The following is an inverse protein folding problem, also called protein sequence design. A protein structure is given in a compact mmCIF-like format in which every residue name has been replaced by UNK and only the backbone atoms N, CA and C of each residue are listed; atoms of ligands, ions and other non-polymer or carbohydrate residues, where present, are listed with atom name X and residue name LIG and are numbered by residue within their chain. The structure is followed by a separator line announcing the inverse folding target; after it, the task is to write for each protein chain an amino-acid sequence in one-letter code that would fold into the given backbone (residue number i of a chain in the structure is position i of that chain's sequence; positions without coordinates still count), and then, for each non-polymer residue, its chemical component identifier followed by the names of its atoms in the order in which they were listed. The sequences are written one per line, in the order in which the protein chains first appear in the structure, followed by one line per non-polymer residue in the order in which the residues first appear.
data_IF_127375979547
#
_entry.id   IF_127375979547
#
_cell.length_a   1.000
_cell.length_b   1.000
_cell.length_c   1.000
_cell.angle_alpha   90.00
_cell.angle_beta   90.00
_cell.angle_gamma   90.00
#
_symmetry.space_group_name_H-M   'P 1'
#
loop_
_entity.id
_entity.type
_entity.pdbx_description
1 polymer ?
#
# COMPACT_ATOMS: atom_id res chain seq x y z
N UNK A 1 -47.59 -3.32 38.56
CA UNK A 1 -47.11 -3.58 37.18
C UNK A 1 -47.99 -4.44 36.41
N UNK A 2 -49.00 -3.37 35.42
CA UNK A 2 -50.16 -3.84 34.45
C UNK A 2 -49.91 -4.34 33.38
N UNK A 3 -50.19 -5.69 33.61
CA UNK A 3 -49.97 -6.44 32.22
C UNK A 3 -51.06 -5.93 31.07
N UNK A 4 -50.50 -5.22 30.43
CA UNK A 4 -51.31 -5.26 29.26
C UNK A 4 -51.62 -6.49 28.65
N UNK A 5 -52.46 -6.65 27.97
CA UNK A 5 -53.36 -7.90 27.93
C UNK A 5 -53.37 -7.62 26.49
N UNK A 6 -52.51 -8.14 25.38
CA UNK A 6 -52.81 -7.81 23.66
C UNK A 6 -53.21 -8.54 23.53
N UNK A 7 -54.33 -9.17 23.90
CA UNK A 7 -54.98 -10.40 23.28
C UNK A 7 -56.27 -9.88 23.10
N UNK A 8 -56.68 -8.42 23.25
CA UNK A 8 -58.05 -7.94 22.79
C UNK A 8 -57.82 -8.14 20.94
N UNK A 9 -58.03 -8.80 20.72
CA UNK A 9 -58.25 -9.04 19.04
C UNK A 9 -58.85 -8.30 18.04
N UNK A 10 -57.72 -7.73 17.59
CA UNK A 10 -58.17 -6.99 16.76
C UNK A 10 -59.31 -7.76 15.55
N UNK A 11 -60.52 -6.99 15.58
CA UNK A 11 -61.75 -8.01 14.85
C UNK A 11 -61.63 -7.73 13.95
N UNK A 12 -62.17 -8.62 12.68
CA UNK A 12 -61.63 -8.71 11.51
C UNK A 12 -62.34 -7.58 10.26
N UNK A 13 -63.24 -7.05 11.02
CA UNK A 13 -63.93 -5.72 10.49
C UNK A 13 -63.02 -4.26 10.48
N UNK A 14 -62.01 -4.20 11.80
CA UNK A 14 -60.81 -2.85 11.84
C UNK A 14 -59.82 -3.43 11.28
N UNK A 15 -59.63 -4.68 10.50
CA UNK A 15 -58.39 -4.65 9.72
C UNK A 15 -58.27 -3.92 8.36
N UNK A 16 -59.56 -3.54 7.95
CA UNK A 16 -59.03 -2.72 6.41
C UNK A 16 -58.47 -1.41 6.58
N UNK A 17 -59.04 -0.63 7.88
CA UNK A 17 -58.72 0.74 8.64
C UNK A 17 -57.37 0.31 8.95
N UNK A 18 -56.98 -0.01 9.65
CA UNK A 18 -56.24 -0.12 10.26
C UNK A 18 -54.29 -0.74 8.86
N UNK A 19 -55.33 -1.64 7.97
CA UNK A 19 -53.84 -1.71 6.97
C UNK A 19 -53.58 -0.63 5.89
N UNK A 20 -54.96 0.62 5.67
CA UNK A 20 -54.86 1.50 5.05
C UNK A 20 -53.79 2.75 5.41
N UNK A 21 -54.25 3.13 7.29
CA UNK A 21 -53.43 3.80 7.24
C UNK A 21 -52.23 3.88 8.20
N UNK A 22 -52.07 2.89 8.59
CA UNK A 22 -50.53 2.12 9.11
C UNK A 22 -49.59 1.60 7.97
N UNK A 23 -50.53 0.22 7.08
CA UNK A 23 -49.31 -0.76 6.81
C UNK A 23 -48.87 -0.21 5.35
N UNK A 24 -49.76 0.80 4.48
CA UNK A 24 -49.76 1.38 3.18
C UNK A 24 -48.44 2.21 3.86
N UNK A 25 -48.79 3.12 4.70
CA UNK A 25 -48.01 4.26 4.51
C UNK A 25 -46.01 3.37 4.87
N UNK A 26 -46.39 2.39 6.05
CA UNK A 26 -44.95 2.07 5.99
C UNK A 26 -44.18 1.34 5.53
N UNK A 27 -45.40 0.78 4.43
CA UNK A 27 -44.24 -0.01 2.84
C UNK A 27 -44.18 0.99 2.36
N UNK A 28 -44.40 2.25 2.02
CA UNK A 28 -43.82 3.20 0.93
C UNK A 28 -42.90 3.73 1.74
N UNK A 29 -42.92 4.09 2.81
CA UNK A 29 -41.42 4.88 3.78
C UNK A 29 -40.74 3.12 3.23
N UNK A 30 -40.81 2.29 4.00
CA UNK A 30 -39.70 0.91 3.60
C UNK A 30 -39.17 1.25 1.89
N UNK A 31 -39.94 0.99 1.02
CA UNK A 31 -40.09 1.61 -0.67
C UNK A 31 -39.12 2.45 -0.96
N UNK A 32 -39.02 4.02 -0.21
CA UNK A 32 -38.37 4.91 -1.00
C UNK A 32 -37.38 4.96 -0.15
N UNK A 33 -37.28 4.07 1.16
CA UNK A 33 -35.49 4.05 1.63
C UNK A 33 -34.68 2.77 1.08
N UNK A 34 -35.16 1.97 0.47
CA UNK A 34 -34.85 0.86 -0.67
C UNK A 34 -34.10 1.70 -1.90
N UNK A 35 -35.23 1.96 -2.84
CA UNK A 35 -35.02 3.15 -3.81
C UNK A 35 -34.28 4.11 -3.53
N UNK A 36 -33.47 4.86 -2.62
CA UNK A 36 -32.94 6.01 -1.84
C UNK A 36 -31.34 5.07 -1.62
N UNK A 37 -31.42 3.60 -1.36
CA UNK A 37 -30.15 2.83 -0.81
C UNK A 37 -29.73 2.92 -2.34
N UNK A 38 -31.15 1.88 -3.38
CA UNK A 38 -30.28 1.50 -4.38
C UNK A 38 -29.87 3.02 -5.55
N UNK A 39 -30.19 3.86 -5.14
CA UNK A 39 -29.86 5.57 -5.90
C UNK A 39 -28.27 5.62 -5.74
N UNK A 40 -28.21 5.82 -4.07
CA UNK A 40 -26.63 5.95 -3.54
C UNK A 40 -26.04 5.18 -4.34
N UNK A 41 -26.44 3.69 -3.97
CA UNK A 41 -25.55 2.66 -4.27
C UNK A 41 -25.22 3.12 -5.98
N UNK A 42 -25.75 2.98 -7.42
CA UNK A 42 -25.64 3.09 -8.72
C UNK A 42 -25.06 4.20 -8.65
N UNK A 43 -24.90 5.43 -7.84
CA UNK A 43 -24.16 6.76 -7.93
C UNK A 43 -22.83 6.36 -7.78
N UNK A 44 -22.79 5.90 -6.49
CA UNK A 44 -21.18 5.30 -6.30
C UNK A 44 -20.61 4.58 -7.26
N UNK A 45 -21.10 3.80 -7.77
CA UNK A 45 -20.55 2.22 -8.56
C UNK A 45 -20.21 3.61 -10.18
N UNK A 46 -21.29 4.31 -10.19
CA UNK A 46 -21.11 4.69 -12.01
C UNK A 46 -20.07 5.91 -11.55
N UNK A 47 -19.54 6.46 -10.28
CA UNK A 47 -18.22 7.28 -9.87
C UNK A 47 -17.35 6.59 -9.91
N UNK A 48 -17.50 5.48 -9.09
CA UNK A 48 -16.04 4.24 -8.98
C UNK A 48 -15.66 4.30 -10.33
N UNK A 49 -16.23 3.57 -11.10
CA UNK A 49 -16.05 3.51 -12.78
C UNK A 49 -15.10 4.47 -13.40
N UNK A 50 -15.52 6.02 -13.19
CA UNK A 50 -15.03 6.82 -13.73
C UNK A 50 -13.67 7.19 -12.89
N UNK A 51 -13.83 7.16 -11.95
CA UNK A 51 -12.15 7.40 -11.18
C UNK A 51 -11.64 6.63 -11.19
N UNK A 52 -12.13 5.09 -11.65
CA UNK A 52 -11.04 3.81 -11.88
C UNK A 52 -10.85 4.47 -13.43
N UNK A 53 -11.42 4.24 -14.13
CA UNK A 53 -11.03 4.65 -15.98
C UNK A 53 -10.20 5.45 -16.10
N UNK A 54 -9.97 7.03 -14.76
CA UNK A 54 -8.82 8.10 -15.12
C UNK A 54 -8.17 7.36 -14.49
N UNK A 55 -7.88 6.75 -13.15
CA UNK A 55 -7.05 6.20 -12.49
C UNK A 55 -6.07 5.05 -13.55
N UNK A 56 -6.61 4.42 -14.34
CA UNK A 56 -6.18 3.47 -15.32
C UNK A 56 -5.34 4.26 -16.26
N UNK A 57 -5.88 5.01 -16.84
CA UNK A 57 -5.11 6.08 -17.76
C UNK A 57 -4.02 6.72 -17.31
N UNK A 58 -3.68 7.48 -16.06
CA UNK A 58 -2.67 7.74 -15.42
C UNK A 58 -1.56 7.06 -15.09
N UNK A 59 -1.82 5.76 -15.07
CA UNK A 59 -1.13 4.22 -14.56
C UNK A 59 -0.50 3.77 -15.70
N UNK A 60 -1.63 3.43 -17.31
CA UNK A 60 -0.86 3.50 -18.27
C UNK A 60 0.05 4.83 -18.41
N UNK A 61 0.12 5.31 -18.60
CA UNK A 61 1.14 7.21 -19.00
C UNK A 61 2.28 6.72 -18.12
N UNK A 62 1.97 6.17 -17.21
CA UNK A 62 2.91 6.62 -15.84
C UNK A 62 4.35 5.24 -16.66
N UNK A 63 3.61 3.95 -16.93
CA UNK A 63 4.55 2.96 -17.26
C UNK A 63 5.13 2.87 -18.26
N UNK A 64 4.17 3.79 -19.63
CA UNK A 64 4.83 3.86 -20.56
C UNK A 64 5.79 5.27 -20.90
N UNK A 65 6.31 5.95 -20.23
CA UNK A 65 7.24 7.23 -20.16
C UNK A 65 8.38 6.58 -21.01
N UNK A 66 8.61 6.84 -22.56
CA UNK A 66 9.74 7.17 -23.32
C UNK A 66 10.81 7.72 -23.24
N UNK A 67 10.75 8.97 -21.98
CA UNK A 67 12.17 9.56 -22.21
C UNK A 67 12.84 9.18 -21.31
N UNK A 68 13.93 9.68 -21.41
CA UNK A 68 15.34 9.00 -20.97
C UNK A 68 15.26 10.40 -19.54
N UNK A 69 15.22 9.84 -18.34
CA UNK A 69 15.78 10.42 -17.16
C UNK A 69 16.35 11.20 -17.34
N UNK A 70 16.02 12.07 -16.13
CA UNK A 70 17.10 13.65 -16.17
C UNK A 70 16.73 14.39 -17.04
N UNK A 71 16.13 14.40 -18.46
CA UNK A 71 15.43 15.20 -19.26
C UNK A 71 14.38 16.19 -19.03
N UNK A 72 14.40 17.20 -19.63
CA UNK A 72 13.52 18.46 -19.22
C UNK A 72 12.12 17.39 -19.72
N UNK A 73 11.96 17.15 -20.51
CA UNK A 73 10.69 16.64 -20.76
C UNK A 73 10.23 15.83 -20.13
N UNK A 74 10.96 15.02 -19.52
CA UNK A 74 10.06 14.27 -18.72
C UNK A 74 9.94 14.56 -17.00
N UNK A 75 10.91 15.51 -16.46
CA UNK A 75 10.18 16.05 -15.45
C UNK A 75 9.05 16.68 -15.56
N UNK A 76 8.45 17.52 -17.01
CA UNK A 76 7.49 17.84 -16.92
C UNK A 76 6.64 16.88 -16.88
N UNK A 77 6.58 15.81 -17.72
CA UNK A 77 5.37 14.77 -17.89
C UNK A 77 5.22 14.72 -16.44
N UNK A 78 6.30 13.80 -15.79
CA UNK A 78 6.25 13.27 -14.40
C UNK A 78 5.14 14.26 -13.64
N UNK A 79 5.07 15.56 -13.53
CA UNK A 79 4.99 16.47 -12.89
C UNK A 79 3.48 16.54 -12.99
N UNK A 80 3.09 16.96 -14.32
CA UNK A 80 1.84 16.55 -14.57
C UNK A 80 1.21 15.21 -13.99
N UNK A 81 1.74 14.36 -14.94
CA UNK A 81 1.76 12.52 -13.92
C UNK A 81 1.05 12.99 -12.63
N UNK A 82 1.90 13.52 -11.54
CA UNK A 82 1.99 13.65 -10.37
C UNK A 82 0.11 14.63 -9.90
N UNK A 83 0.52 15.85 -10.95
CA UNK A 83 -0.91 16.51 -10.38
C UNK A 83 -2.28 15.85 -10.94
N UNK A 84 -2.04 15.19 -11.82
CA UNK A 84 -3.15 14.24 -12.25
C UNK A 84 -3.73 13.03 -11.04
N UNK A 85 -2.87 12.49 -11.01
CA UNK A 85 -2.86 11.32 -9.04
C UNK A 85 -3.50 12.78 -8.30
N UNK A 86 -2.60 13.34 -7.99
CA UNK A 86 -3.54 14.56 -6.71
C UNK A 86 -4.61 15.00 -7.09
N UNK A 87 -5.20 15.51 -7.94
CA UNK A 87 -6.55 15.48 -8.71
C UNK A 87 -7.33 14.74 -8.01
N UNK A 88 -6.86 13.70 -8.49
CA UNK A 88 -7.68 12.45 -8.78
C UNK A 88 -7.79 11.72 -7.41
N UNK A 89 -7.17 11.84 -6.61
CA UNK A 89 -6.83 11.91 -4.97
C UNK A 89 -8.02 12.43 -4.16
N UNK A 90 -7.96 14.07 -4.88
CA UNK A 90 -8.46 14.98 -3.80
C UNK A 90 -10.10 14.92 -4.09
N UNK A 91 -10.56 14.55 -5.23
CA UNK A 91 -11.74 13.77 -5.94
C UNK A 91 -12.25 12.62 -5.74
N UNK A 92 -11.61 11.57 -4.98
CA UNK A 92 -12.14 9.92 -4.58
C UNK A 92 -10.81 10.01 -3.29
N UNK A 93 -10.94 11.17 -2.29
CA UNK A 93 -9.83 10.77 -1.19
C UNK A 93 -10.68 9.95 -0.02
N UNK A 94 -11.71 9.08 -0.04
CA UNK A 94 -11.97 7.82 0.73
C UNK A 94 -12.17 6.61 0.14
N UNK A 95 -12.17 6.62 -1.20
CA UNK A 95 -12.34 5.71 -2.56
C UNK A 95 -11.19 4.71 -2.06
N UNK A 96 -11.08 3.60 -2.69
CA UNK A 96 -10.16 2.77 -2.96
C UNK A 96 -9.01 2.95 -3.92
N UNK A 97 -10.03 3.90 -5.19
CA UNK A 97 -9.44 4.46 -6.14
C UNK A 97 -8.07 5.63 -5.65
N UNK A 98 -9.10 5.95 -5.10
CA UNK A 98 -8.42 7.52 -4.42
C UNK A 98 -7.05 7.25 -3.52
N UNK A 99 -6.82 6.23 -2.72
CA UNK A 99 -5.91 5.59 -2.26
C UNK A 99 -4.83 5.16 -2.93
N UNK A 100 -4.93 4.52 -3.96
CA UNK A 100 -4.01 4.00 -5.42
C UNK A 100 -4.13 5.01 -6.06
N UNK A 101 -4.31 6.01 -6.30
CA UNK A 101 -3.92 7.51 -6.72
C UNK A 101 -3.02 8.45 -5.95
N UNK A 102 -3.13 8.44 -4.78
CA UNK A 102 -2.47 8.72 -3.38
C UNK A 102 -1.10 7.81 -3.29
N UNK A 103 -0.78 6.61 -3.42
CA UNK A 103 0.42 5.76 -3.36
C UNK A 103 0.80 6.39 -5.34
N UNK A 104 0.16 6.77 -6.18
CA UNK A 104 0.94 6.35 -7.27
C UNK A 104 1.69 7.89 -6.94
N UNK A 105 0.91 9.13 -6.97
CA UNK A 105 1.28 9.89 -6.67
C UNK A 105 2.79 10.36 -5.87
N UNK A 106 2.73 9.26 -4.55
CA UNK A 106 3.68 9.58 -3.77
C UNK A 106 5.08 8.83 -4.82
N UNK A 107 4.84 7.61 -5.52
CA UNK A 107 5.56 7.27 -6.35
C UNK A 107 6.22 8.37 -7.63
N UNK A 108 5.53 9.17 -8.18
CA UNK A 108 5.86 9.78 -8.98
C UNK A 108 6.37 11.01 -8.50
N UNK A 109 6.46 11.41 -7.31
CA UNK A 109 6.98 12.46 -6.67
C UNK A 109 8.17 11.62 -6.33
N UNK A 110 8.55 10.79 -6.17
CA UNK A 110 9.80 9.64 -5.55
C UNK A 110 10.53 9.93 -7.01
N UNK A 111 10.63 9.60 -8.19
CA UNK A 111 11.05 9.48 -9.25
C UNK A 111 11.50 10.95 -9.80
N UNK A 112 10.70 11.66 -9.40
CA UNK A 112 11.31 13.29 -9.48
C UNK A 112 12.26 13.34 -8.55
N UNK A 113 12.38 12.75 -7.71
CA UNK A 113 13.62 13.25 -6.54
C UNK A 113 12.80 14.14 -5.63
N UNK A 114 11.76 14.18 -5.47
CA UNK A 114 10.84 15.18 -4.59
C UNK A 114 10.64 14.24 -3.25
N UNK A 115 11.57 13.89 -2.59
CA UNK A 115 11.40 12.77 -1.67
C UNK A 115 10.97 13.40 -0.37
N UNK A 116 11.01 14.21 -0.23
CA UNK A 116 10.24 15.06 1.02
C UNK A 116 8.73 14.75 0.62
N UNK A 117 8.36 15.21 -0.27
CA UNK A 117 6.83 15.07 -0.89
C UNK A 117 6.36 13.74 -0.80
N UNK A 118 7.35 12.68 -1.45
CA UNK A 118 6.55 11.83 -1.64
C UNK A 118 6.77 10.63 -0.59
N UNK A 119 7.59 10.65 0.60
CA UNK A 119 7.49 10.40 2.01
C UNK A 119 6.36 10.92 2.75
N UNK A 120 5.45 12.38 2.56
CA UNK A 120 4.49 12.71 3.13
C UNK A 120 3.51 12.45 2.69
N UNK A 121 3.12 11.72 1.63
CA UNK A 121 2.05 11.39 0.54
C UNK A 121 1.76 9.32 0.94
N UNK A 122 3.24 9.09 1.07
CA UNK A 122 3.54 7.78 1.60
C UNK A 122 2.94 7.51 2.77
N UNK A 123 3.00 8.18 3.57
CA UNK A 123 3.24 8.61 4.97
C UNK A 123 1.61 8.58 5.31
N UNK A 124 0.61 9.74 4.23
CA UNK A 124 -1.12 9.76 4.62
C UNK A 124 -1.35 8.47 4.30
N UNK A 125 -0.87 8.06 3.03
CA UNK A 125 -1.66 6.69 2.55
C UNK A 125 -1.71 5.32 4.07
N UNK A 126 -0.26 5.30 4.48
CA UNK A 126 -0.29 4.20 5.48
C UNK A 126 -1.07 4.97 6.87
N UNK A 127 -1.29 6.30 6.99
CA UNK A 127 -1.76 6.83 8.51
C UNK A 127 -2.94 6.55 8.25
N UNK A 128 -3.77 6.82 6.79
CA UNK A 128 -5.39 6.87 7.07
C UNK A 128 -5.74 5.41 6.66
N UNK A 129 -4.99 4.31 6.38
CA UNK A 129 -5.34 3.17 5.78
C UNK A 129 -4.24 2.31 5.58
N UNK A 130 -3.91 1.51 6.66
CA UNK A 130 -3.08 0.28 7.46
C UNK A 130 -3.40 -0.52 6.73
N UNK A 131 -4.74 -1.67 6.48
CA UNK A 131 -5.14 -2.31 6.17
C UNK A 131 -5.44 -2.48 4.55
N UNK A 132 -4.60 -1.52 3.88
CA UNK A 132 -4.94 -1.32 2.18
C UNK A 132 -4.13 -2.17 1.72
N UNK A 133 -4.15 -2.67 0.36
CA UNK A 133 -3.18 -3.97 0.03
C UNK A 133 -2.21 -3.07 -0.37
N UNK A 134 -1.62 -1.88 -0.33
CA UNK A 134 -0.15 -1.11 -1.09
C UNK A 134 0.07 -0.38 0.52
N UNK A 135 -0.88 -0.46 1.51
CA UNK A 135 0.21 0.39 2.29
C UNK A 135 1.58 -0.13 2.90
N UNK A 136 1.66 -1.93 2.94
CA UNK A 136 2.72 -2.36 2.76
C UNK A 136 4.13 -1.69 2.06
N UNK A 137 3.77 -1.90 0.80
CA UNK A 137 4.85 -0.94 -0.36
C UNK A 137 4.30 0.93 0.14
N UNK A 138 3.40 1.09 0.45
CA UNK A 138 3.90 2.81 0.71
C UNK A 138 4.61 2.92 1.66
N UNK A 139 4.88 2.29 2.94
CA UNK A 139 5.86 2.35 4.12
C UNK A 139 6.84 1.89 3.56
N UNK A 140 7.09 1.24 2.71
CA UNK A 140 8.78 0.71 2.02
C UNK A 140 8.97 2.22 1.39
N UNK A 141 8.42 2.32 0.47
CA UNK A 141 8.43 3.79 -0.33
C UNK A 141 8.58 5.07 0.35
N UNK A 142 8.33 5.14 1.64
CA UNK A 142 8.44 5.73 2.63
C UNK A 142 9.55 5.99 3.11
N UNK A 143 10.03 4.75 3.04
CA UNK A 143 11.47 4.45 3.59
C UNK A 143 12.99 5.08 2.76
N UNK A 144 12.58 4.52 1.23
CA UNK A 144 13.27 4.77 0.82
C UNK A 144 13.37 6.25 0.24
N UNK A 145 12.27 6.86 0.02
CA UNK A 145 12.59 8.31 0.20
C UNK A 145 13.18 8.94 1.00
N UNK A 146 13.18 8.70 2.86
CA UNK A 146 13.56 9.58 3.67
C UNK A 146 15.42 8.93 3.38
N UNK A 147 15.30 7.94 3.06
CA UNK A 147 17.08 7.24 2.65
C UNK A 147 17.52 8.47 2.26
N UNK A 148 17.34 8.58 0.77
CA UNK A 148 17.54 9.77 -0.64
C UNK A 148 17.38 10.77 0.06
N UNK A 149 16.42 11.35 0.85
CA UNK A 149 16.21 12.97 1.93
C UNK A 149 17.65 12.97 2.88
N UNK A 150 18.46 11.90 3.23
CA UNK A 150 19.29 11.81 4.43
C UNK A 150 18.61 11.59 5.57
N UNK A 151 17.38 10.96 5.58
CA UNK A 151 16.91 11.29 6.95
C UNK A 151 16.67 9.72 7.19
N UNK A 152 17.81 9.02 7.47
CA UNK A 152 18.03 7.83 8.02
C UNK A 152 17.13 7.28 9.11
N UNK A 153 17.39 8.14 10.29
CA UNK A 153 16.87 7.47 11.71
C UNK A 153 15.23 7.84 11.31
N UNK A 154 14.80 8.52 10.20
CA UNK A 154 13.07 8.06 9.96
C UNK A 154 12.82 6.95 9.27
N UNK A 155 13.76 7.36 8.19
CA UNK A 155 13.76 6.09 7.50
C UNK A 155 13.65 4.59 7.94
N UNK A 156 14.53 4.33 9.62
CA UNK A 156 14.42 3.33 9.84
C UNK A 156 13.05 2.96 10.73
N UNK A 157 12.70 4.09 11.14
CA UNK A 157 11.15 4.18 12.20
C UNK A 157 10.16 3.67 11.38
N UNK A 158 10.29 4.11 9.60
CA UNK A 158 9.15 3.36 8.88
C UNK A 158 9.47 2.30 8.55
N UNK A 159 10.93 1.17 8.70
CA UNK A 159 11.00 0.24 8.53
C UNK A 159 10.40 -0.66 9.09
N UNK A 160 10.77 -0.08 10.56
CA UNK A 160 10.35 -0.86 12.16
C UNK A 160 8.71 -1.02 11.78
N UNK A 161 8.16 -0.18 11.81
CA UNK A 161 6.61 0.32 11.57
C UNK A 161 6.36 -1.10 10.48
N UNK A 162 6.89 -0.99 9.47
CA UNK A 162 6.50 -1.93 8.63
C UNK A 162 6.91 -3.75 9.11
N UNK A 163 7.66 -3.74 9.84
CA UNK A 163 7.92 -5.38 10.60
C UNK A 163 6.91 -5.33 11.56
N UNK A 164 6.18 -4.02 12.47
CA UNK A 164 5.43 -4.11 13.01
C UNK A 164 4.12 -5.01 12.54
N UNK A 165 3.71 -4.23 11.36
CA UNK A 165 2.01 -4.50 10.54
C UNK A 165 2.06 -5.35 9.48
N UNK A 166 3.77 -6.08 8.97
CA UNK A 166 3.48 -6.62 7.71
C UNK A 166 4.51 -7.89 7.75
N UNK A 167 5.22 -8.09 8.93
CA UNK A 167 6.42 -8.98 9.22
C UNK A 167 5.91 -10.14 8.36
N UNK A 168 4.73 -10.77 8.26
CA UNK A 168 4.20 -12.37 8.22
C UNK A 168 3.89 -12.34 6.64
N UNK A 169 3.54 -11.55 6.13
CA UNK A 169 2.88 -11.53 5.32
C UNK A 169 3.03 -10.75 3.75
N UNK A 170 4.42 -10.36 3.45
CA UNK A 170 4.63 -9.49 2.85
C UNK A 170 6.00 -9.95 2.13
N UNK A 171 5.53 -10.22 0.61
CA UNK A 171 6.69 -10.25 -0.29
C UNK A 171 8.34 -9.34 -0.32
N UNK A 172 7.79 -8.05 0.65
CA UNK A 172 8.95 -7.21 0.56
C UNK A 172 10.02 -7.38 1.86
N UNK A 173 9.30 -8.30 2.54
CA UNK A 173 10.53 -8.53 4.26
C UNK A 173 12.27 -8.54 3.47
N UNK A 174 12.50 -8.88 2.75
CA UNK A 174 14.20 -9.26 2.08
C UNK A 174 14.52 -7.46 2.08
N UNK A 175 13.21 -6.83 1.20
CA UNK A 175 13.57 -5.91 0.93
C UNK A 175 13.71 -4.61 1.80
N UNK A 176 12.78 -4.60 2.86
CA UNK A 176 12.83 -4.02 3.78
C UNK A 176 13.88 -4.22 5.12
N UNK A 177 14.65 -5.57 4.78
CA UNK A 177 16.04 -5.98 6.01
C UNK A 177 17.22 -5.04 5.08
N UNK A 178 17.16 -5.49 3.77
CA UNK A 178 17.76 -4.65 3.23
C UNK A 178 18.36 -3.12 3.76
N UNK A 179 17.77 -2.47 3.10
CA UNK A 179 17.38 -0.98 3.33
C UNK A 179 17.35 -0.57 5.38
N UNK A 180 16.78 -1.93 5.53
CA UNK A 180 17.13 -1.72 7.52
C UNK A 180 18.94 -1.35 7.64
N UNK A 181 19.71 -2.66 7.03
CA UNK A 181 20.86 -2.83 7.15
C UNK A 181 21.74 -1.68 6.79
N UNK A 182 21.17 -1.30 5.59
CA UNK A 182 21.75 0.05 4.81
C UNK A 182 21.90 1.61 5.48
N UNK A 183 20.61 1.86 5.69
CA UNK A 183 20.09 3.19 6.76
C UNK A 183 21.14 2.66 8.33
N UNK A 184 21.40 1.98 8.51
CA UNK A 184 22.33 1.65 10.19
C UNK A 184 23.90 1.97 9.47
N UNK A 185 24.56 1.16 8.50
CA UNK A 185 25.37 1.85 8.23
C UNK A 185 25.72 3.53 7.71
N UNK A 186 24.18 3.98 7.16
CA UNK A 186 24.56 5.27 6.81
C UNK A 186 24.79 6.06 8.82
N UNK A 187 24.11 5.35 9.71
CA UNK A 187 24.55 5.72 10.65
C UNK A 187 25.23 5.66 11.61
N UNK A 188 26.11 4.34 10.70
CA UNK A 188 27.48 4.35 11.62
C UNK A 188 26.96 3.70 12.76
N UNK A 189 26.17 2.77 12.65
CA UNK A 189 25.64 1.44 13.41
C UNK A 189 26.01 -0.12 12.93
N UNK A 190 27.40 -0.13 12.95
CA UNK A 190 27.88 -1.11 12.40
C UNK A 190 27.66 -2.51 12.33
N UNK A 191 27.39 -2.43 14.14
CA UNK A 191 26.90 -3.59 15.23
C UNK A 191 25.25 -3.69 14.41
N UNK A 192 24.59 -3.50 14.58
CA UNK A 192 23.07 -3.61 13.83
C UNK A 192 22.85 -3.77 12.55
N UNK A 193 23.65 -3.29 11.98
CA UNK A 193 24.13 -3.55 10.60
C UNK A 193 24.18 -4.73 10.07
N UNK A 194 25.51 -4.93 10.48
CA UNK A 194 25.84 -6.56 10.72
C UNK A 194 25.21 -7.71 11.35
N UNK A 195 24.63 -7.07 11.96
CA UNK A 195 23.38 -8.53 12.59
C UNK A 195 22.33 -8.49 11.48
N UNK A 196 21.65 -7.52 11.06
CA UNK A 196 20.61 -7.66 9.86
C UNK A 196 21.21 -7.93 8.74
N UNK A 197 22.60 -8.06 8.21
CA UNK A 197 23.22 -8.81 6.81
C UNK A 197 22.99 -10.29 7.02
N UNK A 198 24.04 -10.37 7.95
CA UNK A 198 24.25 -11.53 8.82
C UNK A 198 23.09 -12.67 8.86
N UNK A 199 21.58 -12.28 9.55
CA UNK A 199 20.49 -12.86 9.36
C UNK A 199 19.93 -13.07 8.38
N UNK A 200 19.96 -11.88 7.13
CA UNK A 200 20.00 -12.24 5.72
C UNK A 200 20.66 -12.84 4.47
N UNK A 201 21.51 -13.39 4.97
CA UNK A 201 22.68 -13.97 4.59
C UNK A 201 22.49 -15.67 4.98
N UNK A 202 22.30 -16.04 5.99
CA UNK A 202 21.80 -17.10 6.94
C UNK A 202 20.33 -17.55 6.43
N UNK A 203 19.46 -16.60 6.13
CA UNK A 203 18.01 -17.05 5.50
C UNK A 203 18.20 -17.43 4.32
N UNK A 204 19.32 -16.55 2.84
CA UNK A 204 19.34 -16.52 1.70
C UNK A 204 20.10 -18.24 1.97
N UNK A 205 20.65 -18.83 2.56
CA UNK A 205 21.25 -19.59 2.39
C UNK A 205 20.66 -21.21 2.89
N UNK A 206 19.78 -20.70 3.51
CA UNK A 206 18.51 -21.86 3.94
C UNK A 206 17.93 -22.18 2.81
N UNK A 207 17.64 -20.33 2.30
CA UNK A 207 16.41 -20.85 1.38
C UNK A 207 17.08 -21.54 0.40
N UNK A 208 17.90 -21.24 -0.28
CA UNK A 208 19.05 -21.60 -1.58
C UNK A 208 19.21 -23.35 -0.99
N UNK A 209 19.66 -23.83 -0.33
CA UNK A 209 19.50 -25.18 0.12
C UNK A 209 18.43 -25.86 -0.05
N UNK A 210 16.99 -25.15 0.68
CA UNK A 210 15.90 -25.84 0.37
C UNK A 210 15.41 -26.09 -1.90
N UNK A 211 15.92 -24.66 -2.21
CA UNK A 211 15.23 -24.85 -3.68
C UNK A 211 16.34 -25.34 -4.34
N UNK A 212 17.54 -26.07 -4.14
CA UNK A 212 18.68 -26.90 -4.50
C UNK A 212 17.89 -28.31 -4.33
N UNK A 213 17.73 -28.87 -3.45
CA UNK A 213 17.33 -30.14 -2.87
C UNK A 213 15.90 -29.82 -3.43
N UNK A 214 14.62 -29.15 -3.82
CA UNK A 214 13.49 -29.31 -4.60
C UNK A 214 13.95 -29.18 -6.36
N UNK A 215 15.24 -28.59 -6.52
CA UNK A 215 15.26 -28.72 -8.45
C UNK A 215 16.13 -29.60 -8.54
N UNK A 216 16.57 -30.58 -8.08
CA UNK A 216 16.97 -31.77 -8.40
C UNK A 216 16.04 -32.73 -9.41
N UNK A 217 14.63 -31.67 -8.69
CA UNK A 217 13.84 -32.42 -9.81
C UNK A 217 13.34 -32.03 -10.89
N UNK A 218 13.68 -30.48 -11.16
CA UNK A 218 12.85 -29.23 -12.47
C UNK A 218 14.71 -28.63 -12.50
N UNK A 219 14.27 -27.90 -13.84
CA UNK A 219 15.14 -27.20 -14.72
C UNK A 219 14.40 -26.02 -14.58
N UNK A 220 15.39 -24.95 -13.54
CA UNK A 220 15.07 -23.49 -13.82
C UNK A 220 16.22 -22.65 -13.31
N UNK A 221 17.12 -21.86 -14.06
CA UNK A 221 18.32 -21.09 -14.08
C UNK A 221 18.54 -20.39 -13.45
N UNK A 222 17.35 -19.75 -13.55
CA UNK A 222 16.66 -18.26 -13.35
C UNK A 222 16.99 -17.05 -12.19
N UNK A 223 16.25 -17.92 -11.23
CA UNK A 223 16.31 -17.97 -9.59
C UNK A 223 17.63 -17.96 -8.89
N UNK A 224 18.67 -18.60 -8.99
CA UNK A 224 19.85 -19.06 -8.51
C UNK A 224 20.81 -17.63 -8.96
N UNK A 225 20.63 -17.09 -10.47
CA UNK A 225 21.32 -16.02 -10.39
C UNK A 225 20.77 -14.86 -10.12
N UNK A 226 19.96 -14.64 -9.72
CA UNK A 226 19.09 -13.73 -8.88
C UNK A 226 19.56 -13.36 -6.94
N UNK A 227 19.92 -14.84 -6.87
CA UNK A 227 20.29 -14.79 -5.16
C UNK A 227 21.13 -14.68 -4.64
N UNK A 228 22.46 -15.81 -5.89
CA UNK A 228 23.83 -15.46 -6.20
C UNK A 228 24.59 -13.59 -5.99
N UNK A 229 23.96 -13.24 -6.79
CA UNK A 229 24.36 -11.48 -7.14
C UNK A 229 23.85 -10.67 -5.53
N UNK A 230 22.96 -10.86 -5.39
CA UNK A 230 22.20 -10.41 -3.73
C UNK A 230 22.92 -10.73 -2.76
N UNK A 231 23.21 -11.67 -2.52
CA UNK A 231 24.52 -12.52 -1.37
C UNK A 231 25.67 -11.89 -1.53
N UNK A 232 26.40 -11.72 -3.30
CA UNK A 232 27.28 -11.13 -3.42
C UNK A 232 27.72 -9.47 -2.77
N UNK A 233 26.26 -8.72 -3.37
CA UNK A 233 25.84 -7.50 -2.34
C UNK A 233 26.36 -7.13 -1.10
N UNK A 234 25.45 -8.19 -0.26
CA UNK A 234 25.89 -8.38 1.18
C UNK A 234 26.95 -8.48 1.55
N UNK A 235 27.64 -9.63 0.89
CA UNK A 235 29.29 -9.66 1.33
C UNK A 235 29.87 -8.66 1.32
N UNK A 236 29.82 -7.89 0.13
CA UNK A 236 30.98 -6.79 -0.38
C UNK A 236 30.46 -5.57 0.96
N UNK A 237 29.23 -5.28 1.27
CA UNK A 237 28.82 -4.88 2.65
C UNK A 237 29.50 -4.94 4.03
N UNK A 238 29.47 -6.20 3.78
CA UNK A 238 30.19 -6.95 5.00
C UNK A 238 31.58 -6.36 5.03
N UNK A 239 32.30 -6.67 4.04
CA UNK A 239 33.60 -6.37 3.94
C UNK A 239 33.77 -4.57 4.30
N UNK A 240 33.18 -4.21 3.51
CA UNK A 240 33.21 -2.74 3.70
C UNK A 240 32.79 -2.13 5.38
N UNK A 241 31.95 -3.00 6.01
CA UNK A 241 31.40 -2.66 7.54
C UNK A 241 33.11 -3.08 7.98
N UNK A 242 33.75 -4.18 7.87
CA UNK A 242 35.00 -5.37 8.60
C UNK A 242 36.05 -3.95 8.50
N UNK A 243 36.21 -3.22 7.30
CA UNK A 243 37.20 -2.31 7.51
C UNK A 243 37.21 -1.08 7.71
N UNK A 244 35.69 -0.17 7.84
CA UNK A 244 35.84 1.09 8.57
C UNK A 244 35.98 0.82 10.03
N UNK A 245 35.57 -0.59 10.79
CA UNK A 245 35.68 -1.06 11.99
C UNK A 245 37.18 -1.52 12.49
N UNK A 246 37.70 -1.49 11.48
CA UNK A 246 39.47 -1.97 11.78
C UNK A 246 40.35 -0.56 11.61
N UNK A 247 39.81 0.52 11.38
CA UNK A 247 40.51 2.11 10.91
C UNK A 247 40.28 2.69 12.51
#
# INVERSE_FOLDING_TARGET
MGRYDLRRVLTRKDFPAFAQHVLLPAVLIILLLILSIYGVRSYILSYEKKVASSLHGLIDDFENIEFEEGTLAYEEEMTQLAEGFMQLYEQAKRSYNGKRALYHAGMTYYVLGEFDRAAELLDELFMRSKKFYLAPQALYFRALALEEAKRYEEALSALMSYEEYYSDSSFLTAEVQLAKGRNYMWLADYTQAEAVFSMLIKKSEADTSLLASSLEQNDTDASEQTYHEKAQELLDLMNIIKAQQSS
#
